data_IF_460264833070
#
_entry.id   IF_460264833070
#
_cell.length_a   1.000
_cell.length_b   1.000
_cell.length_c   1.000
_cell.angle_alpha   90.00
_cell.angle_beta   90.00
_cell.angle_gamma   90.00
#
_symmetry.space_group_name_H-M   'P 1'
#
loop_
_entity.id
_entity.type
_entity.pdbx_description
1 polymer ?
#
# COMPACT_ATOMS: atom_id res chain seq x y z
N UNK A 1 28.91 -1.22 11.01
CA UNK A 1 28.72 -2.42 9.77
C UNK A 1 28.36 -1.78 8.54
N UNK A 2 29.09 -1.89 7.77
CA UNK A 2 28.29 -1.52 6.77
C UNK A 2 27.78 -1.92 5.66
N UNK A 3 26.13 -1.08 5.13
CA UNK A 3 24.93 -1.88 4.59
C UNK A 3 25.40 -2.08 2.58
N UNK A 4 25.08 -2.84 2.22
CA UNK A 4 24.94 -2.64 0.89
C UNK A 4 23.80 -1.75 0.14
N UNK A 5 22.64 -2.39 0.67
CA UNK A 5 21.42 -2.25 -0.09
C UNK A 5 20.46 -1.50 1.55
N UNK A 6 20.26 -0.07 1.41
CA UNK A 6 19.01 0.51 2.86
C UNK A 6 17.99 0.93 1.71
N UNK A 7 16.74 0.32 2.27
CA UNK A 7 15.80 1.00 1.66
C UNK A 7 14.76 1.37 2.71
N UNK A 8 14.12 2.52 2.37
CA UNK A 8 13.20 3.74 3.44
C UNK A 8 12.10 3.42 2.82
N UNK A 9 11.11 2.74 4.00
CA UNK A 9 9.46 2.42 3.10
C UNK A 9 8.82 2.61 4.45
N UNK A 10 7.38 3.35 3.94
CA UNK A 10 6.36 3.88 4.56
C UNK A 10 5.24 3.59 3.85
N UNK A 11 4.42 3.49 4.21
CA UNK A 11 2.53 2.72 4.02
C UNK A 11 1.76 3.81 4.77
N UNK A 12 0.51 4.72 4.33
CA UNK A 12 -0.32 5.38 4.49
C UNK A 12 -1.59 4.87 4.09
N UNK A 13 -3.02 5.24 4.72
CA UNK A 13 -4.10 4.99 4.31
C UNK A 13 -5.29 5.99 5.03
N UNK A 14 -5.89 6.20 3.87
CA UNK A 14 -6.93 7.65 4.00
C UNK A 14 -8.45 6.34 4.07
N UNK A 15 -9.23 7.08 4.69
CA UNK A 15 -10.71 6.69 5.43
C UNK A 15 -10.97 5.13 5.90
N UNK A 16 -9.52 5.06 6.70
CA UNK A 16 -9.28 3.99 7.93
C UNK A 16 -10.52 3.51 8.56
N UNK A 17 -10.91 2.46 8.26
CA UNK A 17 -12.10 1.61 8.85
C UNK A 17 -13.57 1.97 7.75
N UNK A 18 -13.50 2.25 7.04
CA UNK A 18 -14.81 2.14 5.99
C UNK A 18 -14.45 1.52 4.85
N UNK A 19 -15.50 0.91 4.38
CA UNK A 19 -15.23 -0.15 2.91
C UNK A 19 -14.64 0.64 1.95
N UNK A 20 -14.82 2.09 1.58
CA UNK A 20 -14.00 2.77 0.39
C UNK A 20 -12.39 3.42 0.68
N UNK A 21 -11.76 2.56 1.75
CA UNK A 21 -10.29 3.14 1.98
C UNK A 21 -9.56 2.85 1.21
N UNK A 22 -8.70 3.40 0.88
CA UNK A 22 -7.57 3.63 0.11
C UNK A 22 -6.00 3.73 1.13
N UNK A 23 -5.31 2.65 0.35
CA UNK A 23 -3.89 2.81 1.56
C UNK A 23 -2.90 2.49 0.17
N UNK A 24 -2.23 3.21 0.13
CA UNK A 24 -0.47 3.03 -0.44
C UNK A 24 0.62 3.23 0.14
N UNK A 25 2.07 2.18 -0.15
CA UNK A 25 2.89 1.99 0.15
C UNK A 25 4.54 2.60 -0.63
N UNK A 26 5.07 2.78 -0.32
CA UNK A 26 6.05 3.39 -1.11
C UNK A 26 7.81 2.48 -0.35
N UNK A 27 8.43 2.82 -1.50
CA UNK A 27 9.83 2.15 -1.02
C UNK A 27 10.82 2.60 -1.46
N UNK A 28 12.01 3.31 -0.87
CA UNK A 28 13.12 4.19 -1.85
C UNK A 28 14.47 3.29 -1.28
N UNK A 29 15.03 3.39 -2.45
CA UNK A 29 16.26 2.71 -2.35
C UNK A 29 17.89 3.68 -2.43
N UNK A 30 18.43 3.84 -1.15
CA UNK A 30 19.62 5.13 -1.38
C UNK A 30 20.98 4.25 -2.54
N UNK A 31 20.99 4.79 -3.49
CA UNK A 31 22.27 4.86 -4.27
C UNK A 31 22.97 5.50 -3.87
N UNK A 32 24.11 5.63 -2.89
CA UNK A 32 24.93 7.19 -2.64
C UNK A 32 25.48 7.81 -3.50
N UNK A 33 25.85 7.14 -4.67
CA UNK A 33 26.37 8.37 -5.53
C UNK A 33 25.66 8.40 -6.78
N UNK A 34 24.27 7.89 -6.74
CA UNK A 34 23.03 8.15 -7.69
C UNK A 34 21.66 8.34 -7.75
N UNK A 35 21.79 8.65 -6.10
CA UNK A 35 20.36 9.66 -6.13
C UNK A 35 19.63 8.21 -5.18
N UNK A 36 18.12 8.25 -5.56
CA UNK A 36 17.31 7.25 -5.06
C UNK A 36 16.51 6.47 -6.34
N UNK A 37 16.46 5.60 -5.98
CA UNK A 37 15.42 4.53 -6.80
C UNK A 37 14.28 4.40 -5.96
N UNK A 38 12.93 4.78 -6.67
CA UNK A 38 11.26 4.42 -6.02
C UNK A 38 10.90 3.76 -6.39
N UNK A 39 9.87 3.00 -5.81
CA UNK A 39 8.84 1.77 -6.10
C UNK A 39 8.07 2.35 -5.31
N UNK A 40 6.67 2.32 -5.79
CA UNK A 40 5.10 2.55 -5.53
C UNK A 40 4.12 1.72 -5.53
N UNK A 41 3.18 1.70 -4.79
CA UNK A 41 1.81 0.77 -5.21
C UNK A 41 0.85 0.96 -4.30
N UNK A 42 -0.43 1.29 -5.05
CA UNK A 42 -1.47 1.09 -4.25
C UNK A 42 -1.62 -0.43 -3.65
N UNK A 43 -2.60 -0.29 -2.51
CA UNK A 43 -2.64 -1.83 -1.58
C UNK A 43 -4.03 -2.09 -2.08
N UNK A 44 -4.37 -3.74 -2.50
CA UNK A 44 -5.92 -3.74 -2.89
C UNK A 44 -6.94 -3.54 -1.74
N UNK A 45 -7.88 -3.17 -2.19
CA UNK A 45 -8.97 -2.71 -1.62
C UNK A 45 -9.48 -3.93 -0.67
N UNK A 46 -9.42 -5.00 -0.82
CA UNK A 46 -9.54 -6.23 -0.29
C UNK A 46 -8.42 -7.04 0.65
N UNK A 47 -8.59 -7.41 1.47
CA UNK A 47 -9.18 -6.82 2.96
C UNK A 47 -8.94 -5.46 2.65
N UNK A 48 -9.88 -4.77 3.68
CA UNK A 48 -10.14 -3.53 3.74
C UNK A 48 -8.67 -2.90 4.22
N UNK A 49 -7.73 -1.58 3.34
CA UNK A 49 -6.78 -1.32 3.87
C UNK A 49 -6.89 -0.60 5.25
N UNK A 50 -5.87 -0.88 5.78
CA UNK A 50 -5.22 0.09 7.17
C UNK A 50 -3.93 0.43 6.88
N UNK A 51 -3.55 1.59 7.77
CA UNK A 51 -2.12 2.02 8.02
C UNK A 51 -1.01 0.91 8.40
N UNK A 52 -1.20 -0.15 9.07
CA UNK A 52 -0.88 -1.21 9.26
C UNK A 52 -0.42 -1.83 7.96
N UNK A 53 -1.37 -2.33 7.37
CA UNK A 53 -1.23 -2.88 5.73
C UNK A 53 -0.49 -2.69 4.92
N UNK A 54 -0.71 -0.80 4.65
CA UNK A 54 0.44 -0.08 4.30
C UNK A 54 1.68 -0.30 4.47
N UNK A 55 1.73 -0.24 5.71
CA UNK A 55 2.75 -0.14 6.15
C UNK A 55 3.83 -1.22 5.81
N UNK A 56 3.11 -2.58 5.98
CA UNK A 56 3.28 -4.28 5.61
C UNK A 56 3.50 -4.32 4.56
N UNK A 57 2.43 -3.47 3.42
CA UNK A 57 3.08 -3.85 2.22
C UNK A 57 4.42 -2.82 1.47
N UNK A 58 5.05 -2.35 2.45
CA UNK A 58 6.39 -1.46 1.82
C UNK A 58 7.16 -1.61 2.64
N UNK A 59 7.40 -3.03 3.25
CA UNK A 59 8.38 -3.32 3.48
C UNK A 59 8.38 -4.95 2.60
N UNK A 60 7.01 -5.31 2.34
CA UNK A 60 7.16 -6.57 1.02
C UNK A 60 7.73 -5.94 0.18
N UNK A 61 7.02 -4.47 -0.39
CA UNK A 61 8.45 -4.33 -1.43
C UNK A 61 9.75 -3.77 -1.38
N UNK A 62 10.15 -3.51 -0.28
CA UNK A 62 11.32 -3.35 -0.66
C UNK A 62 12.44 -4.93 -0.67
N UNK A 63 11.03 -6.04 0.24
CA UNK A 63 12.08 -7.34 0.51
C UNK A 63 12.04 -7.84 -1.29
N UNK A 64 10.94 -7.30 -1.95
CA UNK A 64 10.97 -7.80 -3.31
C UNK A 64 12.33 -7.43 -3.90
N UNK A 65 12.19 -6.19 -3.89
CA UNK A 65 13.40 -4.84 -5.12
C UNK A 65 14.57 -5.94 -4.32
N UNK A 66 14.98 -6.27 -2.92
CA UNK A 66 16.34 -6.35 -2.09
C UNK A 66 16.47 -8.03 -3.21
N UNK A 67 14.97 -8.94 -3.17
CA UNK A 67 15.28 -10.54 -3.74
C UNK A 67 16.11 -10.28 -4.86
N UNK A 68 15.09 -9.44 -5.77
CA UNK A 68 15.51 -8.98 -7.15
C UNK A 68 16.99 -8.65 -7.56
N UNK A 69 17.30 -7.61 -6.72
CA UNK A 69 18.76 -7.31 -6.51
C UNK A 69 19.86 -7.70 -6.52
N UNK A 70 19.50 -8.91 -5.11
CA UNK A 70 20.39 -10.28 -4.72
C UNK A 70 20.33 -11.44 -6.03
N UNK A 71 19.31 -11.32 -6.68
CA UNK A 71 19.36 -12.45 -8.14
C UNK A 71 19.84 -12.25 -9.18
N UNK A 72 19.78 -10.53 -9.30
CA UNK A 72 20.40 -10.31 -11.01
C UNK A 72 21.94 -10.02 -10.76
N UNK A 73 22.38 -9.92 -8.65
CA UNK A 73 23.95 -9.55 -8.85
C UNK A 73 24.57 -11.27 -9.17
N UNK A 74 24.13 -12.55 -9.74
CA UNK A 74 24.72 -13.57 -9.41
C UNK A 74 26.44 -14.07 -9.01
N UNK A 75 27.38 -12.83 -9.15
CA UNK A 75 28.90 -13.31 -9.28
C UNK A 75 29.33 -12.50 -8.15
N UNK A 76 28.81 -12.31 -7.27
CA UNK A 76 29.16 -11.39 -6.37
C UNK A 76 29.94 -12.25 -5.04
N UNK A 77 32.07 -12.40 -4.54
CA UNK A 77 32.03 -13.39 -4.23
C UNK A 77 31.97 -13.18 -2.84
N UNK A 78 31.62 -14.49 -1.54
CA UNK A 78 31.32 -14.31 -0.68
C UNK A 78 31.61 -13.81 0.15
N UNK A 79 32.52 -12.61 0.26
CA UNK A 79 33.00 -11.51 0.85
C UNK A 79 32.31 -10.46 0.88
N UNK A 80 31.61 -10.02 -0.33
CA UNK A 80 30.86 -8.96 -0.55
C UNK A 80 29.10 -9.47 -0.39
N UNK A 81 28.79 -10.14 0.08
CA UNK A 81 27.55 -10.46 0.44
C UNK A 81 26.51 -9.30 0.79
N UNK A 82 25.41 -9.35 0.30
CA UNK A 82 24.34 -7.89 0.47
C UNK A 82 23.99 -8.19 1.88
N UNK A 83 23.79 -6.75 2.47
CA UNK A 83 23.96 -6.60 3.66
C UNK A 83 22.41 -5.46 3.68
N UNK A 84 21.10 -6.36 3.89
CA UNK A 84 19.98 -5.21 3.49
C UNK A 84 19.54 -4.42 5.00
N UNK A 85 19.42 -3.35 5.06
CA UNK A 85 18.63 -2.76 5.93
C UNK A 85 17.16 -1.93 5.49
N UNK A 86 15.82 -2.38 6.15
CA UNK A 86 15.03 -1.77 5.86
C UNK A 86 14.38 -1.07 6.69
N UNK A 87 14.18 0.37 6.72
CA UNK A 87 13.96 1.64 7.30
C UNK A 87 12.27 1.72 7.47
N UNK A 88 11.54 1.94 8.43
CA UNK A 88 10.75 2.32 8.69
C UNK A 88 10.77 3.20 10.08
N UNK A 89 9.84 4.45 9.77
CA UNK A 89 9.18 5.76 10.69
C UNK A 89 8.22 4.72 11.59
N UNK A 90 7.91 3.48 11.25
CA UNK A 90 6.75 2.91 12.37
C UNK A 90 7.19 1.65 13.09
N UNK A 91 7.74 1.78 14.19
CA UNK A 91 8.28 1.20 15.45
C UNK A 91 6.79 -0.10 15.35
N UNK A 92 5.80 -0.09 15.35
CA UNK A 92 5.06 -0.78 15.44
C UNK A 92 5.17 -1.73 14.35
N UNK A 93 5.42 -1.51 13.49
CA UNK A 93 5.43 -2.19 11.98
C UNK A 93 6.62 -3.00 11.64
N UNK A 94 8.01 -2.34 12.47
CA UNK A 94 8.91 -3.11 12.62
C UNK A 94 8.93 -4.65 13.62
N UNK A 95 8.40 -3.97 15.16
CA UNK A 95 7.97 -4.58 15.89
C UNK A 95 7.15 -5.75 15.60
N UNK A 96 6.18 -5.78 14.40
CA UNK A 96 5.39 -6.84 14.38
C UNK A 96 6.10 -8.03 13.20
N UNK A 97 6.98 -7.24 12.22
CA UNK A 97 8.15 -7.84 11.48
C UNK A 97 8.80 -8.81 12.33
N UNK A 98 9.39 -8.26 12.92
CA UNK A 98 10.60 -8.83 13.96
C UNK A 98 10.42 -10.25 14.69
N UNK A 99 8.57 -9.72 15.67
CA UNK A 99 7.97 -10.53 16.40
C UNK A 99 7.81 -11.59 15.36
N UNK A 100 7.07 -11.69 13.85
CA UNK A 100 6.53 -12.90 13.23
C UNK A 100 7.91 -13.53 12.87
N UNK A 101 9.35 -12.77 12.69
CA UNK A 101 10.56 -13.75 11.95
C UNK A 101 11.08 -14.33 13.21
N UNK A 102 11.23 -14.01 14.62
CA UNK A 102 12.01 -14.28 15.56
C UNK A 102 11.22 -15.19 16.59
N UNK A 103 9.40 -14.90 16.68
CA UNK A 103 9.18 -15.89 17.36
C UNK A 103 9.19 -17.17 17.17
N UNK A 104 9.12 -18.18 18.25
CA UNK A 104 9.77 -20.07 18.55
C UNK A 104 8.33 -20.36 18.15
N UNK A 105 7.30 -19.43 17.96
CA UNK A 105 5.58 -19.80 17.65
C UNK A 105 5.59 -19.85 16.06
N UNK A 106 5.71 -20.25 15.43
CA UNK A 106 5.66 -19.82 13.73
C UNK A 106 4.07 -20.55 13.92
N UNK A 107 3.39 -20.19 14.55
CA UNK A 107 1.60 -20.83 14.53
C UNK A 107 0.71 -19.81 14.99
N UNK A 108 -0.40 -19.90 14.02
CA UNK A 108 -1.43 -18.94 13.87
C UNK A 108 -2.09 -18.32 14.69
N UNK A 109 -1.67 -18.30 16.38
CA UNK A 109 -2.30 -17.36 17.48
C UNK A 109 -1.68 -16.60 18.29
N UNK A 110 -0.20 -16.41 17.88
CA UNK A 110 0.25 -15.48 18.55
C UNK A 110 0.84 -14.53 17.73
N UNK A 111 1.01 -13.94 16.72
CA UNK A 111 1.10 -12.63 16.20
C UNK A 111 0.61 -11.91 15.06
N UNK A 112 -0.14 -10.80 15.95
CA UNK A 112 -1.16 -9.56 14.77
C UNK A 112 -2.53 -10.15 14.44
N UNK A 113 -3.05 -9.21 14.26
CA UNK A 113 -4.79 -9.06 13.91
C UNK A 113 -4.29 -10.47 12.85
N UNK A 114 -5.30 -11.16 12.67
CA UNK A 114 -5.83 -11.93 11.82
C UNK A 114 -5.71 -11.11 10.08
N UNK A 115 -5.86 -10.05 10.36
CA UNK A 115 -6.09 -9.34 8.94
C UNK A 115 -4.70 -9.09 7.96
N UNK A 116 -3.86 -9.48 9.26
CA UNK A 116 -2.47 -8.30 8.88
C UNK A 116 -1.35 -10.24 8.15
N UNK A 117 -1.83 -10.93 8.03
CA UNK A 117 -1.39 -12.50 8.79
C UNK A 117 -0.81 -12.93 7.23
N UNK A 118 -1.65 -12.66 6.13
CA UNK A 118 -1.58 -12.74 4.49
C UNK A 118 -0.03 -12.39 4.13
N UNK A 119 0.02 -10.61 4.65
CA UNK A 119 0.81 -9.75 4.54
C UNK A 119 2.50 -10.29 5.03
N UNK A 120 2.27 -10.66 6.98
CA UNK A 120 3.61 -11.05 7.52
C UNK A 120 4.16 -12.80 7.08
N UNK A 121 2.98 -13.08 6.28
CA UNK A 121 3.37 -14.44 5.74
C UNK A 121 4.62 -14.15 4.56
N UNK A 122 4.31 -13.44 3.41
CA UNK A 122 4.75 -12.74 2.18
C UNK A 122 5.84 -12.50 3.20
N UNK A 123 6.35 -11.36 4.17
CA UNK A 123 7.75 -11.06 4.59
C UNK A 123 8.31 -12.24 5.22
N UNK A 124 7.83 -13.12 5.76
CA UNK A 124 8.66 -14.21 6.27
C UNK A 124 8.99 -15.08 5.15
N UNK A 125 8.34 -15.24 4.21
CA UNK A 125 8.88 -16.04 2.89
C UNK A 125 10.16 -15.47 2.33
N UNK A 126 9.75 -13.73 1.91
CA UNK A 126 10.81 -12.97 1.27
C UNK A 126 12.30 -12.88 2.15
N UNK A 127 12.03 -13.37 3.42
CA UNK A 127 13.32 -12.94 4.42
C UNK A 127 13.90 -14.24 4.18
N UNK A 128 13.24 -15.01 3.73
CA UNK A 128 13.96 -16.74 3.87
C UNK A 128 14.65 -16.48 2.61
N UNK A 129 13.73 -16.16 2.06
CA UNK A 129 14.44 -16.10 0.08
C UNK A 129 15.64 -15.49 0.41
N UNK A 130 15.98 -14.29 0.93
CA UNK A 130 17.07 -13.68 0.94
C UNK A 130 18.21 -14.51 1.83
N UNK A 131 17.46 -15.23 2.76
CA UNK A 131 18.61 -15.76 3.37
C UNK A 131 19.43 -16.72 2.64
N UNK A 132 18.12 -17.89 2.06
CA UNK A 132 18.90 -18.41 1.10
C UNK A 132 19.89 -17.89 -0.12
N UNK A 133 19.58 -16.98 -0.61
CA UNK A 133 20.45 -16.35 -1.33
C UNK A 133 22.07 -15.51 -0.80
N UNK A 134 21.83 -15.99 0.80
CA UNK A 134 22.90 -15.34 1.53
C UNK A 134 23.29 -14.05 1.73
N UNK A 135 22.23 -13.44 1.92
CA UNK A 135 21.54 -12.20 2.10
C UNK A 135 21.46 -11.83 3.53
N UNK A 136 22.24 -11.04 4.28
CA UNK A 136 21.60 -10.66 5.59
C UNK A 136 20.71 -9.07 5.60
N UNK A 137 19.30 -9.19 6.06
CA UNK A 137 18.31 -8.71 6.30
C UNK A 137 18.65 -8.24 7.41
N UNK A 138 18.10 -6.93 8.51
CA UNK A 138 18.00 -6.07 9.34
C UNK A 138 16.80 -4.96 9.12
N UNK A 139 15.65 -5.01 9.89
CA UNK A 139 14.92 -3.94 10.15
C UNK A 139 15.38 -3.47 11.26
N UNK A 140 14.86 -1.59 10.82
CA UNK A 140 15.35 -0.54 11.88
C UNK A 140 14.28 0.54 11.74
N UNK A 141 14.20 0.71 13.39
CA UNK A 141 12.89 2.23 13.37
C UNK A 141 13.81 3.32 12.98
N UNK A 142 13.57 4.46 12.33
CA UNK A 142 13.99 5.53 12.06
C UNK A 142 13.24 7.17 12.44
N UNK A 143 13.87 7.79 12.60
CA UNK A 143 12.84 9.11 13.00
C UNK A 143 12.35 9.12 11.81
N UNK A 144 11.13 10.15 11.82
CA UNK A 144 9.91 10.28 10.39
C UNK A 144 11.01 11.27 9.35
N UNK A 145 11.49 12.54 10.53
CA UNK A 145 12.40 13.27 9.10
C UNK A 145 13.74 12.73 8.55
N UNK A 146 13.79 11.54 8.75
CA UNK A 146 15.17 10.16 8.28
C UNK A 146 14.32 9.52 7.08
N UNK A 147 12.96 9.60 7.05
CA UNK A 147 12.17 9.04 6.24
C UNK A 147 10.90 9.68 5.44
N UNK A 148 11.33 10.97 5.41
CA UNK A 148 10.47 12.11 4.70
C UNK A 148 10.12 11.34 3.14
N UNK A 149 11.21 11.09 2.61
CA UNK A 149 10.83 10.53 1.23
C UNK A 149 9.76 9.99 0.60
N UNK A 150 9.92 8.98 1.60
CA UNK A 150 9.58 7.16 1.25
C UNK A 150 8.06 7.64 2.11
N UNK A 151 7.07 8.54 3.14
CA UNK A 151 6.49 9.41 3.58
C UNK A 151 5.44 10.01 2.77
N UNK A 152 6.25 10.98 1.93
CA UNK A 152 5.92 12.13 0.59
C UNK A 152 5.55 10.92 -0.25
N UNK A 153 6.14 9.60 -0.70
CA UNK A 153 5.83 9.15 -2.25
C UNK A 153 4.34 8.28 -1.54
N UNK A 154 4.31 7.64 -0.80
CA UNK A 154 3.31 6.78 -0.48
C UNK A 154 1.83 7.63 -0.36
N UNK A 155 1.80 9.39 0.27
CA UNK A 155 1.17 10.30 0.08
C UNK A 155 0.51 10.77 -1.06
N UNK A 156 1.28 10.73 -2.18
CA UNK A 156 1.64 11.08 -3.56
C UNK A 156 0.55 9.92 -4.23
N UNK A 157 1.13 8.89 -3.72
CA UNK A 157 0.38 7.61 -4.22
C UNK A 157 -1.15 7.44 -4.11
N UNK A 158 -1.36 7.50 -2.66
CA UNK A 158 -2.42 8.12 -2.38
C UNK A 158 -3.74 9.11 -2.96
N UNK A 159 -3.04 10.04 -3.13
CA UNK A 159 -3.72 11.15 -3.61
C UNK A 159 -3.62 10.72 -5.12
N UNK A 160 -2.86 10.56 -6.30
CA UNK A 160 -3.57 9.71 -7.58
C UNK A 160 -4.55 8.67 -7.49
N UNK A 161 -4.80 7.67 -6.41
CA UNK A 161 -5.87 6.80 -6.56
C UNK A 161 -6.88 7.77 -6.25
N UNK A 162 -6.92 8.58 -5.41
CA UNK A 162 -8.21 9.51 -4.66
C UNK A 162 -8.68 10.08 -6.03
N UNK A 163 -7.81 11.11 -6.83
CA UNK A 163 -8.42 11.56 -7.76
C UNK A 163 -8.74 10.99 -9.09
N UNK A 164 -8.16 9.45 -9.73
CA UNK A 164 -8.43 8.65 -9.71
C UNK A 164 -9.75 8.03 -9.56
N UNK A 165 -10.07 7.98 -8.25
CA UNK A 165 -12.00 7.26 -8.09
C UNK A 165 -12.91 8.86 -8.34
N UNK A 166 -11.95 9.80 -7.89
CA UNK A 166 -12.90 10.87 -8.06
C UNK A 166 -13.61 11.39 -9.99
N UNK A 167 -12.18 11.09 -10.58
CA UNK A 167 -12.46 11.11 -11.83
C UNK A 167 -13.83 10.23 -12.67
N UNK A 168 -13.02 8.70 -12.02
CA UNK A 168 -14.02 7.61 -12.45
C UNK A 168 -15.72 7.73 -12.12
N UNK A 169 -16.00 8.31 -10.68
CA UNK A 169 -16.93 8.69 -9.93
C UNK A 169 -17.70 9.79 -11.26
N UNK A 170 -17.17 10.59 -11.47
CA UNK A 170 -17.86 11.85 -12.34
C UNK A 170 -18.62 11.05 -13.76
N UNK A 171 -17.27 10.43 -14.21
CA UNK A 171 -17.69 10.06 -15.51
C UNK A 171 -18.73 8.93 -15.56
N UNK A 172 -18.88 7.94 -14.50
CA UNK A 172 -20.05 7.59 -14.04
C UNK A 172 -21.33 8.37 -14.19
N UNK A 173 -21.51 8.82 -13.32
CA UNK A 173 -22.88 9.67 -13.12
C UNK A 173 -22.77 10.62 -14.43
N UNK A 174 -21.88 11.82 -15.28
CA UNK A 174 -22.32 11.64 -16.59
C UNK A 174 -23.21 11.02 -17.28
N UNK A 175 -22.48 9.39 -17.90
CA UNK A 175 -23.06 8.59 -18.44
C UNK A 175 -24.60 8.45 -17.44
N UNK A 176 -25.07 7.95 -16.69
CA UNK A 176 -26.19 7.94 -15.92
C UNK A 176 -27.02 8.61 -16.02
N UNK A 177 -26.41 10.42 -16.19
CA UNK A 177 -27.25 12.00 -16.56
C UNK A 177 -27.76 11.60 -17.60
N UNK A 178 -26.81 11.31 -18.89
CA UNK A 178 -27.28 11.00 -20.37
C UNK A 178 -28.12 10.10 -20.40
N UNK A 179 -28.04 8.59 -19.58
CA UNK A 179 -29.07 7.80 -20.11
C UNK A 179 -30.47 7.82 -19.30
N UNK A 180 -30.25 8.79 -18.57
CA UNK A 180 -31.70 9.38 -17.84
C UNK A 180 -32.34 10.46 -18.86
N UNK A 181 -31.42 11.29 -19.79
CA UNK A 181 -32.12 12.09 -20.46
C UNK A 181 -32.66 11.41 -21.43
N UNK A 182 -31.82 10.60 -22.10
CA UNK A 182 -32.30 9.62 -23.11
C UNK A 182 -33.79 9.03 -22.95
N UNK A 183 -33.66 7.97 -21.75
CA UNK A 183 -34.59 7.42 -21.30
C UNK A 183 -35.93 8.13 -21.22
N UNK A 184 -36.26 9.52 -20.71
CA UNK A 184 -37.20 10.17 -20.47
C UNK A 184 -37.46 11.01 -21.71
N UNK A 185 -36.15 11.21 -22.99
CA UNK A 185 -36.69 11.54 -24.22
C UNK A 185 -37.78 10.17 -25.11
N UNK A 186 -37.03 9.04 -25.01
CA UNK A 186 -38.00 7.82 -25.73
C UNK A 186 -39.08 7.28 -25.01
N UNK A 187 -39.54 7.49 -23.91
CA UNK A 187 -40.20 6.67 -22.99
C UNK A 187 -41.64 7.95 -22.26
N UNK A 188 -41.16 9.16 -22.34
CA UNK A 188 -41.78 10.43 -21.23
C UNK A 188 -41.77 9.79 -20.06
N UNK A 189 -42.23 10.58 -19.11
CA UNK A 189 -41.92 10.43 -18.14
C UNK A 189 -42.77 9.41 -17.25
N UNK A 190 -42.29 8.37 -17.18
CA UNK A 190 -42.31 6.76 -17.07
C UNK A 190 -41.67 6.37 -15.52
N UNK A 191 -42.76 6.02 -14.64
CA UNK A 191 -42.10 5.21 -13.71
C UNK A 191 -40.32 5.13 -13.42
N UNK A 192 -40.22 4.40 -14.27
CA UNK A 192 -38.73 3.92 -15.02
C UNK A 192 -37.73 4.79 -15.09
N UNK A 193 -38.21 6.27 -15.60
CA UNK A 193 -37.32 7.39 -15.67
C UNK A 193 -37.37 8.05 -13.95
N UNK A 194 -37.94 8.20 -13.17
CA UNK A 194 -38.63 8.30 -11.91
C UNK A 194 -37.53 7.63 -10.82
N UNK A 195 -37.63 6.28 -10.62
CA UNK A 195 -36.71 5.29 -10.26
C UNK A 195 -35.32 5.93 -10.18
N UNK A 196 -35.02 5.66 -11.75
CA UNK A 196 -33.35 6.05 -12.49
C UNK A 196 -33.33 7.31 -11.44
N UNK A 197 -33.86 8.55 -11.67
CA UNK A 197 -33.29 9.76 -11.23
C UNK A 197 -33.70 9.24 -9.46
N UNK A 198 -34.39 8.60 -8.70
CA UNK A 198 -34.25 8.50 -7.57
C UNK A 198 -32.75 7.53 -7.65
N UNK A 199 -32.56 6.91 -7.77
CA UNK A 199 -31.33 6.18 -7.87
C UNK A 199 -30.42 7.03 -8.10
N UNK A 200 -29.93 7.92 -9.18
CA UNK A 200 -29.08 8.98 -9.21
C UNK A 200 -29.00 10.46 -8.07
N UNK A 201 -29.91 10.54 -8.06
CA UNK A 201 -30.08 11.84 -6.43
C UNK A 201 -29.38 11.01 -5.28
N UNK A 202 -30.05 9.82 -4.91
CA UNK A 202 -29.29 8.86 -3.71
C UNK A 202 -27.38 9.12 -4.15
N UNK A 203 -27.89 8.32 -5.56
CA UNK A 203 -26.12 8.17 -5.64
C UNK A 203 -25.08 9.11 -5.15
N UNK A 204 -25.74 10.30 -5.61
CA UNK A 204 -25.05 11.70 -5.24
C UNK A 204 -25.33 12.55 -3.81
N UNK A 205 -26.24 12.27 -3.32
CA UNK A 205 -25.96 12.04 -1.81
C UNK A 205 -24.84 11.21 -1.08
N UNK A 206 -24.65 9.87 -1.35
CA UNK A 206 -23.80 9.47 -0.93
C UNK A 206 -22.59 9.55 -1.12
N UNK A 207 -22.37 9.94 -2.10
CA UNK A 207 -21.00 11.15 -2.94
C UNK A 207 -20.42 12.10 -2.45
N UNK A 208 -21.52 13.13 -1.84
CA UNK A 208 -21.65 14.20 -0.91
C UNK A 208 -21.43 13.75 0.76
N UNK A 209 -22.17 12.71 1.25
CA UNK A 209 -21.72 12.50 2.49
C UNK A 209 -20.23 11.82 2.64
N UNK A 210 -20.06 11.02 1.85
CA UNK A 210 -18.30 10.58 1.52
C UNK A 210 -17.71 11.90 1.81
N UNK A 211 -17.60 13.04 0.94
CA UNK A 211 -17.41 14.31 1.06
C UNK A 211 -17.34 15.16 2.26
N UNK A 212 -18.68 15.11 2.79
CA UNK A 212 -18.80 15.92 4.23
C UNK A 212 -18.62 15.46 5.19
N UNK A 213 -18.05 14.03 5.43
CA UNK A 213 -17.44 13.48 6.52
C UNK A 213 -15.55 13.36 6.33
N UNK A 214 -15.10 14.28 5.67
CA UNK A 214 -13.75 14.43 4.90
C UNK A 214 -13.17 15.87 5.89
N UNK A 215 -13.96 17.15 6.00
CA UNK A 215 -12.94 18.23 6.98
C UNK A 215 -13.19 18.03 8.21
#
# INVERSE_FOLDING_TARGET
MTYSLVFNVAGDCRYAGRSDAIGAAACVRNRRAQGWDVEEMTIPPHPTPTRRRANLAAVILALCWAVDTCKTQKAVPAARRHKVLIRSDSPATVAAVERWLFSDDNGDDAVGPAADRDLLYHVGRLHRMLGALDCVTRYAVVEREANVLAAVLAAGALDREDEGRRRLAQARLERAREALEKKLAEEGRNEEAEALERDIVKAFAEMEAGVAEGI
#
